data_IF_585052582045
#
_entry.id   IF_585052582045
#
_cell.length_a   1.000
_cell.length_b   1.000
_cell.length_c   1.000
_cell.angle_alpha   90.00
_cell.angle_beta   90.00
_cell.angle_gamma   90.00
#
_symmetry.space_group_name_H-M   'P 1'
#
loop_
_entity.id
_entity.type
_entity.pdbx_description
1 polymer ?
#
# COMPACT_ATOMS: atom_id res chain seq x y z
N UNK A 1 -18.24 -9.21 54.64
CA UNK A 1 -16.81 -8.34 53.80
C UNK A 1 -16.22 -8.36 53.58
N UNK A 2 -16.10 -9.77 52.63
CA UNK A 2 -15.00 -9.96 51.91
C UNK A 2 -14.02 -8.92 51.84
N UNK A 3 -12.47 -9.11 52.04
CA UNK A 3 -11.52 -7.75 51.55
C UNK A 3 -10.91 -8.39 50.16
N UNK A 4 -11.41 -7.41 48.97
CA UNK A 4 -10.81 -8.09 48.11
C UNK A 4 -8.93 -7.97 47.92
N UNK A 5 -8.25 -9.21 47.80
CA UNK A 5 -6.83 -9.27 47.44
C UNK A 5 -6.53 -8.56 46.34
N UNK A 6 -5.66 -7.17 46.12
CA UNK A 6 -5.35 -6.09 45.36
C UNK A 6 -3.71 -6.61 44.84
N UNK A 7 -3.46 -8.13 44.12
CA UNK A 7 -2.01 -7.90 43.80
C UNK A 7 -1.03 -7.43 43.15
N UNK A 8 -0.22 -6.25 43.07
CA UNK A 8 0.14 -5.55 42.14
C UNK A 8 0.72 -6.56 40.61
N UNK A 9 0.26 -6.01 39.94
CA UNK A 9 0.98 -6.81 38.43
C UNK A 9 2.53 -6.81 38.26
N UNK A 10 3.00 -7.55 38.50
CA UNK A 10 4.42 -7.33 37.94
C UNK A 10 5.03 -7.83 36.79
N UNK A 11 5.73 -7.03 35.96
CA UNK A 11 6.26 -7.54 34.79
C UNK A 11 7.14 -8.64 34.90
N UNK A 12 6.84 -9.47 34.25
CA UNK A 12 7.96 -10.86 33.84
C UNK A 12 8.90 -10.01 33.51
N UNK A 13 10.43 -10.35 34.00
CA UNK A 13 11.49 -10.05 33.55
C UNK A 13 11.89 -10.36 32.51
N UNK A 14 12.42 -9.94 31.37
CA UNK A 14 12.67 -9.93 30.20
C UNK A 14 14.22 -11.20 29.86
N UNK A 15 13.32 -12.66 29.74
CA UNK A 15 14.70 -13.17 29.67
C UNK A 15 15.07 -13.35 28.07
N UNK A 16 16.17 -13.30 27.95
CA UNK A 16 17.07 -13.66 26.87
C UNK A 16 16.92 -13.19 25.23
N UNK A 17 17.68 -12.48 25.07
CA UNK A 17 17.39 -12.11 23.40
C UNK A 17 17.75 -13.75 22.69
N UNK A 18 16.66 -14.27 22.32
CA UNK A 18 16.10 -15.65 21.31
C UNK A 18 17.27 -14.77 19.83
N UNK A 19 18.04 -15.54 19.12
CA UNK A 19 17.94 -15.70 18.27
C UNK A 19 17.09 -14.82 16.81
N UNK A 20 17.04 -14.25 16.32
CA UNK A 20 16.00 -14.13 15.02
C UNK A 20 15.51 -15.69 14.16
N UNK A 21 14.53 -16.50 14.84
CA UNK A 21 13.96 -17.42 14.33
C UNK A 21 13.53 -17.84 13.08
N UNK A 22 13.40 -18.68 12.57
CA UNK A 22 12.47 -19.39 11.38
C UNK A 22 11.08 -19.05 11.93
N UNK A 23 10.45 -18.12 11.16
CA UNK A 23 9.01 -17.96 11.62
C UNK A 23 8.54 -19.40 11.22
N UNK A 24 7.63 -20.07 11.45
CA UNK A 24 7.06 -21.12 11.33
C UNK A 24 6.29 -20.72 10.11
N UNK A 25 6.19 -21.43 8.74
CA UNK A 25 5.62 -21.08 7.92
C UNK A 25 3.71 -21.47 7.82
N UNK A 26 3.68 -21.78 8.80
CA UNK A 26 2.30 -21.76 8.52
C UNK A 26 1.74 -20.60 9.23
N UNK A 27 2.41 -19.55 9.67
CA UNK A 27 2.15 -18.02 10.08
C UNK A 27 2.80 -16.67 9.59
N UNK A 28 3.44 -17.45 8.46
CA UNK A 28 3.83 -16.43 7.95
C UNK A 28 2.38 -15.19 6.98
N UNK A 29 2.61 -14.18 7.48
CA UNK A 29 1.29 -12.97 6.65
C UNK A 29 1.57 -13.49 4.85
N UNK A 30 0.44 -14.16 4.50
CA UNK A 30 0.09 -14.52 3.11
C UNK A 30 0.78 -13.33 2.03
N UNK A 31 1.05 -12.17 2.50
CA UNK A 31 1.75 -11.24 1.49
C UNK A 31 3.19 -12.12 1.01
N UNK A 32 3.88 -12.06 1.81
CA UNK A 32 4.90 -13.06 1.64
C UNK A 32 5.18 -13.91 1.27
N UNK A 33 4.36 -15.43 1.79
CA UNK A 33 3.92 -16.62 1.30
C UNK A 33 3.82 -16.27 0.14
N UNK A 34 2.73 -15.71 -0.94
CA UNK A 34 2.70 -15.50 -2.12
C UNK A 34 3.72 -14.55 -3.02
N UNK A 35 4.43 -14.05 -2.35
CA UNK A 35 5.41 -12.87 -2.86
C UNK A 35 6.44 -14.12 -3.94
N UNK A 36 5.56 -12.97 -5.51
CA UNK A 36 6.64 -14.11 -6.71
C UNK A 36 7.77 -14.21 -6.57
N UNK A 37 8.38 -15.35 -6.80
CA UNK A 37 9.99 -16.43 -6.94
C UNK A 37 10.42 -15.65 -8.00
N UNK A 38 9.32 -16.17 -9.22
CA UNK A 38 10.33 -15.99 -10.67
C UNK A 38 9.67 -14.35 -11.14
N UNK A 39 10.46 -13.95 -12.02
CA UNK A 39 9.85 -12.84 -13.02
C UNK A 39 8.23 -13.38 -13.45
N UNK A 40 8.59 -14.41 -13.63
CA UNK A 40 6.55 -15.43 -14.49
C UNK A 40 5.77 -15.38 -13.69
N UNK A 41 5.96 -15.19 -12.39
CA UNK A 41 5.26 -15.30 -11.39
C UNK A 41 4.32 -13.61 -11.46
N UNK A 42 5.06 -12.85 -12.03
CA UNK A 42 4.97 -11.30 -11.86
C UNK A 42 3.35 -10.92 -13.04
N UNK A 43 2.08 -10.84 -11.73
CA UNK A 43 1.16 -10.40 -13.11
C UNK A 43 1.53 -8.93 -13.28
N UNK A 44 0.34 -8.96 -14.38
CA UNK A 44 -0.03 -7.27 -14.99
C UNK A 44 1.02 -6.56 -15.50
N UNK A 45 2.38 -7.12 -15.53
CA UNK A 45 3.93 -5.95 -15.77
C UNK A 45 4.39 -6.78 -17.42
N UNK A 46 3.62 -7.21 -18.27
CA UNK A 46 4.51 -7.92 -19.73
C UNK A 46 5.74 -7.40 -19.60
N UNK A 47 5.22 -5.90 -20.74
CA UNK A 47 6.33 -5.07 -21.10
C UNK A 47 7.48 -4.86 -20.42
N UNK A 48 7.19 -4.42 -19.13
CA UNK A 48 8.31 -4.19 -17.61
C UNK A 48 9.33 -6.13 -17.61
N UNK A 49 7.80 -7.10 -17.52
CA UNK A 49 8.52 -8.09 -17.55
C UNK A 49 9.38 -8.66 -18.56
N UNK A 50 9.13 -8.57 -20.06
CA UNK A 50 9.78 -9.21 -21.30
C UNK A 50 11.09 -8.12 -21.12
N UNK A 51 11.28 -6.80 -21.22
CA UNK A 51 12.22 -6.23 -21.28
C UNK A 51 13.37 -7.02 -19.85
N UNK A 52 12.90 -7.33 -18.50
CA UNK A 52 13.88 -7.57 -17.96
C UNK A 52 14.17 -9.23 -18.16
N UNK A 53 13.41 -9.91 -18.71
CA UNK A 53 13.95 -11.26 -19.31
C UNK A 53 14.86 -10.98 -19.68
N UNK A 54 15.00 -10.15 -21.35
CA UNK A 54 15.58 -9.82 -22.16
C UNK A 54 16.95 -9.63 -21.21
N UNK A 55 16.77 -8.60 -20.35
CA UNK A 55 18.29 -8.72 -19.62
C UNK A 55 18.86 -8.94 -18.92
N UNK A 56 18.28 -10.40 -18.15
CA UNK A 56 18.74 -11.38 -17.74
C UNK A 56 19.78 -12.10 -18.61
N UNK A 57 19.57 -12.43 -20.06
CA UNK A 57 20.56 -13.13 -20.59
C UNK A 57 21.25 -12.16 -20.97
N UNK A 58 21.09 -10.81 -20.89
CA UNK A 58 22.04 -9.82 -20.85
C UNK A 58 23.30 -9.77 -20.18
N UNK A 59 24.98 -9.48 -20.50
CA UNK A 59 26.07 -9.32 -19.52
C UNK A 59 25.25 -8.31 -18.68
N UNK A 60 24.81 -7.18 -18.81
CA UNK A 60 24.80 -5.69 -19.09
C UNK A 60 23.64 -5.27 -18.49
N UNK A 61 23.22 -5.70 -17.12
CA UNK A 61 22.00 -4.49 -16.52
C UNK A 61 22.16 -3.48 -15.83
N UNK A 62 21.69 -1.99 -16.56
CA UNK A 62 21.72 -0.94 -16.48
C UNK A 62 21.25 -0.76 -15.02
N UNK A 63 22.21 0.07 -14.62
CA UNK A 63 20.69 0.89 -13.27
C UNK A 63 19.22 0.80 -13.44
N UNK A 64 18.22 0.83 -12.39
CA UNK A 64 17.00 0.63 -12.89
C UNK A 64 16.11 1.65 -11.69
N UNK A 65 14.77 1.84 -12.34
CA UNK A 65 14.08 2.99 -11.48
C UNK A 65 13.09 2.46 -11.42
N UNK A 66 12.55 1.81 -10.68
CA UNK A 66 10.83 1.15 -10.54
C UNK A 66 10.09 2.05 -9.94
N UNK A 67 8.88 2.59 -10.49
CA UNK A 67 8.00 3.67 -9.60
C UNK A 67 6.46 3.31 -10.49
N UNK A 68 5.85 3.49 -9.54
CA UNK A 68 4.25 3.11 -9.72
C UNK A 68 3.60 3.34 -8.06
N UNK A 69 2.30 2.75 -8.20
CA UNK A 69 1.41 2.75 -7.13
C UNK A 69 1.69 1.90 -6.52
N UNK A 70 1.38 1.81 -5.08
CA UNK A 70 1.84 0.54 -4.03
C UNK A 70 1.12 -0.77 -4.43
N UNK A 71 1.26 -1.96 -3.46
CA UNK A 71 0.89 -2.89 -4.41
C UNK A 71 1.40 -3.56 -5.43
N UNK A 72 1.73 -2.67 -6.55
CA UNK A 72 1.78 -3.40 -7.98
C UNK A 72 3.14 -4.04 -7.83
N UNK A 73 3.64 -4.82 -6.78
CA UNK A 73 5.13 -5.80 -7.20
C UNK A 73 6.57 -5.04 -7.54
N UNK A 74 6.24 -3.86 -7.44
CA UNK A 74 7.69 -3.20 -7.98
C UNK A 74 8.99 -4.32 -7.19
N UNK A 75 9.14 -4.16 -5.80
CA UNK A 75 9.81 -5.47 -4.77
C UNK A 75 10.13 -6.32 -4.91
N UNK A 76 8.94 -7.10 -4.91
CA UNK A 76 8.61 -8.25 -6.10
C UNK A 76 9.43 -8.84 -6.79
N UNK A 77 9.53 -7.55 -7.77
CA UNK A 77 9.85 -7.99 -9.36
C UNK A 77 11.30 -7.77 -8.99
N UNK A 78 12.20 -7.08 -8.61
CA UNK A 78 13.27 -6.82 -8.65
C UNK A 78 14.03 -7.99 -7.62
N UNK A 79 13.30 -8.48 -6.16
CA UNK A 79 14.10 -9.61 -5.58
C UNK A 79 13.34 -11.09 -6.38
N UNK A 80 12.72 -11.13 -6.95
CA UNK A 80 12.67 -12.01 -8.60
C UNK A 80 13.87 -12.55 -9.23
N UNK A 81 14.00 -10.89 -10.03
CA UNK A 81 15.46 -10.83 -11.18
C UNK A 81 16.26 -11.16 -10.21
N UNK A 82 16.38 -10.65 -8.91
CA UNK A 82 17.89 -11.18 -8.63
C UNK A 82 17.95 -12.59 -7.55
N UNK A 83 17.11 -13.15 -7.40
CA UNK A 83 17.04 -14.61 -7.53
C UNK A 83 17.43 -15.27 -8.47
N UNK A 84 16.77 -15.10 -9.59
CA UNK A 84 16.77 -15.59 -11.23
C UNK A 84 18.13 -15.53 -11.64
N UNK A 85 19.54 -14.35 -11.55
CA UNK A 85 20.32 -13.79 -11.62
C UNK A 85 21.66 -15.04 -10.43
N UNK A 86 21.13 -14.36 -9.14
CA UNK A 86 22.27 -14.74 -8.62
C UNK A 86 21.75 -16.08 -7.99
N UNK A 87 20.96 -17.09 -7.74
CA UNK A 87 20.56 -17.89 -7.08
C UNK A 87 20.51 -18.21 -5.55
N UNK A 88 19.83 -18.86 -4.99
CA UNK A 88 19.60 -18.64 -3.63
C UNK A 88 21.17 -18.09 -2.58
N UNK A 89 22.44 -18.97 -3.10
CA UNK A 89 24.19 -19.16 -2.29
C UNK A 89 24.45 -17.71 -2.57
N UNK A 90 24.14 -17.26 -4.02
CA UNK A 90 24.81 -15.84 -4.23
C UNK A 90 23.76 -14.79 -3.85
N UNK A 91 22.59 -14.75 -3.60
CA UNK A 91 21.68 -13.50 -3.33
C UNK A 91 22.41 -12.80 -2.31
N UNK A 92 23.11 -13.32 -0.96
CA UNK A 92 22.98 -13.10 0.22
C UNK A 92 23.67 -12.18 0.32
N UNK A 93 25.40 -12.94 -0.66
CA UNK A 93 26.75 -12.47 -0.56
C UNK A 93 26.56 -10.99 -2.02
N UNK A 94 25.42 -10.79 -2.79
CA UNK A 94 25.29 -10.19 -4.02
C UNK A 94 24.41 -9.17 -4.04
N UNK A 95 23.12 -9.27 -3.36
CA UNK A 95 22.22 -8.65 -3.12
C UNK A 95 22.15 -7.56 -2.26
N UNK A 96 22.23 -6.28 -1.79
CA UNK A 96 22.16 -5.52 -0.53
C UNK A 96 20.74 -4.69 -0.79
N UNK A 97 20.01 -5.42 0.09
CA UNK A 97 18.33 -4.72 0.42
C UNK A 97 18.42 -3.76 1.43
N UNK A 98 18.20 -2.54 1.27
CA UNK A 98 18.10 -1.55 2.08
C UNK A 98 17.09 -0.24 1.96
N UNK A 99 15.49 -0.57 2.83
CA UNK A 99 14.77 0.37 2.85
C UNK A 99 15.23 2.24 3.44
N UNK A 100 15.16 2.49 2.63
CA UNK A 100 15.67 4.12 2.77
C UNK A 100 15.06 4.73 3.70
N UNK A 101 13.86 4.53 4.29
CA UNK A 101 12.98 5.23 5.04
C UNK A 101 13.33 4.32 7.01
N UNK A 102 13.53 3.22 6.71
CA UNK A 102 14.36 2.45 8.46
C UNK A 102 15.30 3.28 8.95
N UNK A 103 16.77 3.39 8.45
CA UNK A 103 18.01 3.63 8.52
C UNK A 103 18.02 5.45 8.90
N UNK A 104 17.69 5.63 10.41
CA UNK A 104 17.96 7.29 10.60
C UNK A 104 19.01 7.70 10.48
N UNK A 105 19.70 7.48 9.77
CA UNK A 105 21.11 8.45 9.50
C UNK A 105 21.41 7.86 7.72
N UNK A 106 21.31 9.25 7.32
CA UNK A 106 21.75 9.33 5.77
C UNK A 106 23.69 9.01 5.99
N UNK A 107 23.84 8.93 6.81
CA UNK A 107 25.39 8.75 6.92
C UNK A 107 25.65 7.53 6.97
N UNK A 108 25.23 7.14 8.10
CA UNK A 108 25.07 5.23 7.96
C UNK A 108 24.81 4.54 6.98
N UNK A 109 23.45 4.40 5.33
CA UNK A 109 23.05 4.37 5.12
C UNK A 109 24.13 4.02 3.61
N UNK A 110 24.80 5.63 3.69
CA UNK A 110 25.83 6.06 2.45
C UNK A 110 27.05 5.00 3.02
N UNK A 111 27.41 4.92 4.28
CA UNK A 111 28.92 4.13 4.55
C UNK A 111 28.23 2.41 4.02
N UNK A 112 27.34 2.04 4.42
CA UNK A 112 26.57 0.96 3.87
C UNK A 112 26.91 0.80 2.65
N UNK A 113 26.08 0.95 1.53
CA UNK A 113 26.10 1.19 0.46
C UNK A 113 27.28 1.06 -0.08
N UNK A 114 28.84 1.91 0.22
CA UNK A 114 30.01 2.34 0.48
C UNK A 114 30.56 1.27 0.39
N UNK A 115 30.69 0.56 1.75
CA UNK A 115 31.51 -0.65 1.68
C UNK A 115 30.91 -1.83 0.81
N UNK A 116 29.78 -2.05 0.68
CA UNK A 116 29.31 -2.96 -0.26
C UNK A 116 29.88 -2.79 -1.55
N UNK A 117 29.37 -1.14 -2.18
CA UNK A 117 29.72 -1.06 -3.39
C UNK A 117 31.03 -1.19 -3.58
N UNK A 118 31.98 -1.47 -2.66
CA UNK A 118 34.19 -1.37 -2.68
C UNK A 118 34.38 -2.78 -3.09
N UNK A 119 33.45 -4.12 -2.16
CA UNK A 119 33.98 -5.23 -2.21
C UNK A 119 33.97 -5.90 -3.36
N UNK A 120 34.36 -6.70 -3.97
CA UNK A 120 34.40 -7.20 -5.14
C UNK A 120 33.42 -8.57 -5.14
N UNK A 121 33.04 -8.45 -6.06
CA UNK A 121 32.41 -10.09 -6.51
C UNK A 121 33.05 -11.13 -6.21
N UNK A 122 32.21 -11.85 -5.73
CA UNK A 122 33.09 -13.35 -5.22
C UNK A 122 32.49 -14.12 -6.15
N UNK A 123 33.76 -14.54 -7.23
CA UNK A 123 32.86 -16.06 -7.89
C UNK A 123 32.91 -17.36 -7.64
N UNK A 124 31.78 -17.84 -7.60
CA UNK A 124 31.75 -19.26 -7.06
C UNK A 124 31.70 -20.33 -8.50
N UNK A 125 32.90 -21.15 -8.76
CA UNK A 125 32.90 -22.19 -9.57
C UNK A 125 32.18 -22.92 -9.29
N UNK A 126 31.11 -23.74 -9.46
CA UNK A 126 30.55 -24.80 -9.23
C UNK A 126 28.70 -24.54 -9.10
N UNK A 127 28.55 -25.99 -9.76
CA UNK A 127 26.53 -25.74 -9.44
C UNK A 127 26.27 -25.64 -8.50
N UNK A 128 24.91 -24.45 -8.01
CA UNK A 128 24.32 -23.88 -6.95
C UNK A 128 23.91 -25.25 -6.34
N UNK A 129 24.61 -25.24 -4.87
CA UNK A 129 23.31 -26.13 -3.93
C UNK A 129 22.04 -27.08 -4.12
N UNK A 130 20.58 -25.75 -5.12
CA UNK A 130 19.88 -26.13 -5.93
C UNK A 130 19.72 -26.97 -7.20
N UNK A 131 21.05 -27.13 -7.51
CA UNK A 131 21.47 -28.08 -9.19
C UNK A 131 20.97 -27.53 -10.25
N UNK A 132 20.61 -26.66 -10.15
CA UNK A 132 20.77 -25.10 -11.06
C UNK A 132 21.66 -24.56 -11.53
N UNK A 133 21.64 -24.24 -12.58
CA UNK A 133 22.65 -23.08 -13.17
C UNK A 133 22.06 -21.54 -13.42
N UNK A 134 22.46 -20.65 -12.62
CA UNK A 134 22.10 -19.02 -12.71
C UNK A 134 23.60 -18.81 -13.39
N UNK A 135 23.19 -17.68 -14.25
CA UNK A 135 24.13 -16.58 -15.12
C UNK A 135 24.96 -16.19 -13.89
N UNK A 136 26.23 -16.39 -13.54
CA UNK A 136 26.43 -15.31 -12.52
C UNK A 136 27.47 -14.33 -13.23
N UNK A 137 26.64 -13.15 -13.41
CA UNK A 137 27.12 -11.61 -13.74
C UNK A 137 28.27 -11.43 -13.44
N UNK A 138 29.67 -10.13 -13.72
CA UNK A 138 30.38 -9.63 -13.17
C UNK A 138 30.24 -8.61 -12.15
N UNK A 139 28.82 -8.47 -11.36
CA UNK A 139 28.20 -6.92 -10.73
C UNK A 139 27.53 -8.00 -9.90
N UNK A 140 27.47 -6.96 -8.52
CA UNK A 140 26.33 -6.60 -7.48
C UNK A 140 25.37 -6.06 -8.08
N UNK A 141 24.45 -6.16 -6.68
CA UNK A 141 23.50 -5.62 -6.81
C UNK A 141 22.87 -4.73 -5.63
N UNK A 142 21.97 -3.29 -5.77
CA UNK A 142 22.27 -2.63 -4.68
C UNK A 142 20.47 -2.40 -4.69
N UNK A 143 19.47 -2.74 -4.08
CA UNK A 143 18.33 -2.40 -3.42
C UNK A 143 17.74 -1.74 -3.14
N UNK A 144 17.41 -0.56 -2.94
CA UNK A 144 17.06 0.74 -2.09
C UNK A 144 15.29 1.11 -2.83
N UNK A 145 14.73 0.35 -1.62
CA UNK A 145 13.20 0.50 -1.23
C UNK A 145 12.94 1.91 -0.80
N UNK A 146 11.97 2.73 -1.32
CA UNK A 146 11.38 3.64 -0.76
C UNK A 146 12.27 4.99 -0.91
N UNK A 147 12.99 5.07 -2.35
CA UNK A 147 14.06 6.25 -2.51
C UNK A 147 13.67 7.55 -2.71
N UNK A 148 12.10 7.39 -2.67
CA UNK A 148 11.50 8.70 -3.00
C UNK A 148 11.30 9.22 -1.40
N UNK A 149 11.00 8.67 0.01
CA UNK A 149 11.86 9.04 1.48
C UNK A 149 13.33 9.87 1.50
N UNK A 150 13.95 9.66 0.73
CA UNK A 150 15.20 10.07 1.08
C UNK A 150 15.81 11.56 0.66
N UNK A 151 16.12 12.35 1.30
CA UNK A 151 17.25 13.47 1.04
C UNK A 151 17.06 13.84 0.27
N UNK A 152 17.22 15.17 -0.37
CA UNK A 152 17.65 15.34 -1.54
C UNK A 152 19.69 15.65 -1.60
N UNK A 153 20.09 15.16 -0.03
CA UNK A 153 21.52 15.55 -0.48
C UNK A 153 22.05 14.21 -0.19
N UNK A 154 21.06 13.12 0.54
CA UNK A 154 21.55 11.75 0.08
C UNK A 154 21.31 11.07 -0.81
N UNK A 155 20.26 11.78 -1.60
CA UNK A 155 20.10 11.43 -3.37
C UNK A 155 21.76 11.19 -4.08
N UNK A 156 21.94 13.00 -3.74
CA UNK A 156 23.26 13.29 -4.15
C UNK A 156 24.17 12.80 -4.12
N UNK A 157 24.77 12.42 -3.03
CA UNK A 157 25.36 11.65 -2.46
C UNK A 157 25.54 9.95 -2.85
N UNK A 158 24.20 9.55 -3.25
CA UNK A 158 24.39 8.53 -3.60
C UNK A 158 24.91 8.52 -5.42
N UNK A 159 24.06 9.19 -6.09
CA UNK A 159 24.83 9.78 -7.20
C UNK A 159 25.99 9.27 -7.55
N UNK A 160 27.02 10.06 -6.86
CA UNK A 160 28.36 10.05 -6.76
C UNK A 160 28.93 8.38 -6.61
N UNK A 161 28.23 7.87 -5.77
CA UNK A 161 28.76 6.51 -5.46
C UNK A 161 28.19 5.39 -6.86
N UNK A 162 27.03 5.50 -7.21
CA UNK A 162 26.94 4.97 -8.54
C UNK A 162 27.90 5.32 -9.49
N UNK A 163 27.96 6.54 -9.92
CA UNK A 163 29.22 6.97 -11.14
C UNK A 163 30.39 6.42 -10.33
N UNK A 164 31.48 6.20 -9.54
CA UNK A 164 32.05 5.75 -9.03
C UNK A 164 32.34 4.09 -9.18
N UNK A 165 31.30 3.38 -9.00
CA UNK A 165 31.13 1.78 -8.70
C UNK A 165 30.38 1.25 -9.68
N UNK A 166 29.70 1.64 -10.57
CA UNK A 166 28.87 1.53 -12.02
C UNK A 166 29.65 -0.22 -12.63
N UNK A 167 30.61 -0.02 -12.69
CA UNK A 167 31.42 -1.01 -13.27
C UNK A 167 31.31 -2.24 -13.03
N UNK A 168 30.81 -2.43 -11.26
CA UNK A 168 31.08 -4.08 -10.02
C UNK A 168 29.73 -3.87 -9.65
N UNK A 169 28.81 -2.93 -9.44
CA UNK A 169 27.83 -2.65 -8.73
C UNK A 169 26.86 -1.78 -9.68
N UNK A 170 25.21 -2.44 -9.56
CA UNK A 170 24.13 -2.22 -10.47
C UNK A 170 23.32 -1.34 -9.47
N UNK A 171 22.47 -0.52 -9.54
CA UNK A 171 20.91 -0.29 -8.82
C UNK A 171 19.79 -0.15 -8.97
N UNK A 172 19.01 -0.67 -8.16
CA UNK A 172 17.64 -0.53 -8.53
C UNK A 172 17.11 -0.28 -7.00
N UNK A 173 16.26 1.77 -8.13
CA UNK A 173 15.89 2.00 -6.94
C UNK A 173 14.25 1.53 -7.39
N UNK A 174 13.24 2.06 -5.73
CA UNK A 174 12.41 1.59 -6.23
C UNK A 174 11.38 2.52 -5.18
N UNK A 175 10.39 3.15 -6.07
CA UNK A 175 9.81 4.16 -5.54
C UNK A 175 8.16 4.78 -5.76
N UNK A 176 7.76 5.11 -5.35
CA UNK A 176 5.94 5.36 -5.62
C UNK A 176 6.04 6.56 -6.26
N UNK A 177 6.67 7.69 -6.50
CA UNK A 177 6.68 8.63 -6.91
C UNK A 177 8.37 9.13 -7.50
N UNK A 178 7.96 9.06 -8.70
CA UNK A 178 9.34 9.57 -10.21
C UNK A 178 9.93 11.15 -10.02
N UNK A 179 8.82 11.92 -9.22
CA UNK A 179 9.43 13.32 -9.03
C UNK A 179 9.91 13.38 -7.95
N UNK A 180 9.92 12.68 -6.91
CA UNK A 180 10.75 12.59 -5.85
C UNK A 180 12.61 12.51 -5.66
N UNK A 181 12.59 11.62 -7.15
CA UNK A 181 13.77 11.70 -7.46
C UNK A 181 14.44 12.64 -8.06
N UNK A 182 15.98 13.13 -7.32
CA UNK A 182 16.44 14.26 -8.31
C UNK A 182 16.68 13.49 -10.06
N UNK A 183 17.15 14.79 -10.77
CA UNK A 183 16.93 14.13 -12.21
C UNK A 183 18.55 13.48 -12.49
N UNK A 184 19.16 14.03 -11.90
CA UNK A 184 20.51 14.03 -11.56
C UNK A 184 20.52 11.88 -11.61
N UNK A 185 20.02 11.39 -11.07
CA UNK A 185 19.76 9.77 -10.72
C UNK A 185 18.89 9.20 -11.35
N UNK A 186 18.09 9.76 -11.97
CA UNK A 186 16.59 9.39 -12.65
C UNK A 186 17.63 9.21 -14.11
N UNK A 187 17.98 9.97 -14.81
CA UNK A 187 18.77 9.98 -16.24
C UNK A 187 19.95 9.16 -15.94
N UNK A 188 20.30 8.76 -15.23
CA UNK A 188 21.40 7.51 -15.07
C UNK A 188 20.42 5.81 -14.92
N UNK A 189 19.12 5.69 -14.69
CA UNK A 189 18.54 4.43 -14.57
C UNK A 189 17.08 4.37 -15.69
N UNK A 190 17.37 3.24 -16.21
CA UNK A 190 16.35 2.59 -17.08
C UNK A 190 15.35 2.43 -16.16
N UNK A 191 14.31 3.38 -16.61
CA UNK A 191 12.52 3.88 -15.65
C UNK A 191 11.99 3.11 -16.39
N UNK A 192 11.19 1.76 -15.40
CA UNK A 192 10.58 1.25 -15.52
C UNK A 192 8.70 1.46 -14.57
N UNK A 193 7.65 2.00 -15.34
CA UNK A 193 6.88 2.51 -15.28
C UNK A 193 5.62 0.86 -14.73
N UNK A 194 6.00 0.81 -13.55
CA UNK A 194 4.51 -0.28 -13.10
C UNK A 194 3.40 0.33 -13.22
N UNK A 195 2.24 -0.33 -13.62
CA UNK A 195 0.81 0.18 -13.34
C UNK A 195 -0.08 -0.01 -12.23
N UNK A 196 -1.01 0.34 -12.14
CA UNK A 196 -1.98 -0.84 -11.31
C UNK A 196 -2.11 -1.73 -11.44
N UNK A 197 -2.97 -2.87 -11.20
CA UNK A 197 -3.10 -3.71 -11.72
C UNK A 197 -4.47 -4.10 -12.15
N UNK A 198 -4.29 -4.92 -13.18
CA UNK A 198 -5.73 -5.13 -14.02
C UNK A 198 -6.52 -5.69 -13.04
N UNK A 199 -7.84 -5.87 -12.79
CA UNK A 199 -9.20 -6.45 -12.12
C UNK A 199 -9.07 -7.97 -12.70
N UNK A 200 -8.23 -8.36 -13.94
CA UNK A 200 -8.83 -10.02 -14.51
C UNK A 200 -7.87 -10.53 -13.72
N UNK A 201 -6.26 -9.60 -13.70
CA UNK A 201 -5.13 -10.78 -13.09
C UNK A 201 -5.01 -10.79 -11.86
N UNK A 202 -5.52 -9.25 -10.90
CA UNK A 202 -5.77 -9.71 -9.75
C UNK A 202 -6.62 -10.90 -8.98
N UNK A 203 -8.11 -10.82 -9.79
CA UNK A 203 -8.58 -11.82 -9.77
C UNK A 203 -8.01 -12.93 -9.77
N UNK A 204 -7.54 -13.65 -10.68
CA UNK A 204 -6.88 -15.08 -10.79
C UNK A 204 -5.69 -15.37 -9.69
N UNK A 205 -4.98 -14.40 -9.30
CA UNK A 205 -4.26 -14.18 -8.12
C UNK A 205 -5.15 -14.63 -6.64
N UNK A 206 -6.47 -13.81 -6.41
CA UNK A 206 -7.01 -14.03 -5.22
C UNK A 206 -7.25 -15.25 -5.54
N UNK A 207 -8.49 -15.80 -6.20
CA UNK A 207 -8.51 -16.77 -6.27
C UNK A 207 -7.98 -18.16 -6.43
N UNK A 208 -6.50 -17.92 -7.23
CA UNK A 208 -5.21 -19.16 -6.61
C UNK A 208 -4.93 -19.18 -4.87
N UNK A 209 -5.20 -17.86 -4.66
CA UNK A 209 -4.97 -17.95 -2.88
C UNK A 209 -6.07 -18.88 -2.50
N UNK A 210 -6.93 -18.05 -2.92
CA UNK A 210 -8.35 -18.68 -1.88
C UNK A 210 -8.29 -20.28 -2.31
N UNK A 211 -8.21 -20.87 -3.30
CA UNK A 211 -8.04 -22.30 -3.04
C UNK A 211 -6.74 -23.04 -2.90
N UNK A 212 -5.71 -22.28 -2.55
CA UNK A 212 -4.61 -22.60 -1.72
C UNK A 212 -4.37 -22.85 -0.65
N UNK A 213 -5.13 -22.02 0.25
CA UNK A 213 -5.43 -21.75 1.62
C UNK A 213 -7.19 -22.50 2.04
N UNK A 214 -7.55 -22.71 1.07
CA UNK A 214 -8.95 -23.58 1.14
C UNK A 214 -10.45 -22.56 1.84
N UNK A 215 -10.50 -21.12 1.21
CA UNK A 215 -11.27 -20.28 1.75
C UNK A 215 -12.71 -20.42 1.42
N UNK A 216 -13.38 -20.32 1.98
CA UNK A 216 -14.88 -20.22 1.64
C UNK A 216 -15.42 -18.83 1.78
N UNK A 217 -15.26 -17.83 0.42
CA UNK A 217 -15.77 -17.14 -0.22
C UNK A 217 -17.20 -17.12 -0.68
N UNK A 218 -17.92 -15.89 0.24
CA UNK A 218 -19.48 -15.77 -0.64
C UNK A 218 -19.35 -15.16 -1.83
N UNK A 219 -20.72 -14.93 -2.86
CA UNK A 219 -20.83 -14.82 -3.41
C UNK A 219 -20.78 -13.39 -4.05
N UNK A 220 -19.71 -12.47 -4.95
CA UNK A 220 -19.70 -11.34 -4.87
C UNK A 220 -18.54 -10.31 -3.75
N UNK A 221 -18.25 -11.38 -3.26
CA UNK A 221 -16.88 -11.21 -2.22
C UNK A 221 -15.77 -10.18 -2.97
N UNK A 222 -15.17 -11.57 -4.02
CA UNK A 222 -14.12 -10.51 -4.88
C UNK A 222 -14.07 -9.98 -5.62
N UNK A 223 -15.10 -9.66 -6.34
CA UNK A 223 -15.26 -8.11 -6.97
C UNK A 223 -15.23 -6.85 -5.70
N UNK A 224 -15.74 -7.24 -4.76
CA UNK A 224 -15.86 -6.16 -3.91
C UNK A 224 -14.41 -5.52 -3.23
N UNK A 225 -13.45 -7.15 -3.09
CA UNK A 225 -12.03 -6.91 -2.83
C UNK A 225 -10.90 -6.15 -3.72
N UNK A 226 -11.70 -6.64 -5.07
CA UNK A 226 -10.83 -5.75 -6.54
C UNK A 226 -11.17 -4.11 -6.29
N UNK A 227 -12.76 -3.91 -5.87
CA UNK A 227 -13.02 -2.75 -6.08
C UNK A 227 -12.42 -1.63 -4.77
N UNK A 228 -12.39 -2.31 -3.44
CA UNK A 228 -11.68 -1.89 -2.45
C UNK A 228 -10.06 -1.57 -2.57
N UNK A 229 -9.39 -2.59 -3.17
CA UNK A 229 -7.75 -2.79 -3.32
C UNK A 229 -7.49 -1.69 -4.33
N UNK A 230 -8.12 -1.21 -5.23
CA UNK A 230 -7.60 -0.03 -6.34
C UNK A 230 -6.87 -0.67 -6.97
N UNK A 231 -6.14 -2.02 -7.31
CA UNK A 231 -5.10 -2.30 -7.78
C UNK A 231 -3.79 -2.44 -7.22
N UNK A 232 -4.25 -2.45 -5.99
CA UNK A 232 -3.38 -3.24 -4.96
C UNK A 232 -3.15 -4.64 -4.70
N UNK A 233 -2.76 -5.41 -4.78
CA UNK A 233 -2.35 -6.90 -4.57
C UNK A 233 -2.12 -7.08 -2.99
N UNK A 234 -0.92 -5.62 -2.71
CA UNK A 234 -1.29 -6.24 -0.92
C UNK A 234 -2.00 -6.36 -0.44
N UNK A 235 -3.07 -4.81 0.05
CA UNK A 235 -4.18 -4.72 0.22
C UNK A 235 -5.36 -5.81 -0.17
N UNK A 236 -5.38 -6.07 -0.92
CA UNK A 236 -6.26 -7.72 -0.84
C UNK A 236 -5.68 -8.78 -0.70
N UNK A 237 -4.61 -8.98 -0.45
CA UNK A 237 -3.95 -10.20 0.13
C UNK A 237 -4.68 -10.26 1.54
N UNK A 238 -4.18 -8.69 2.41
CA UNK A 238 -4.43 -8.36 3.32
C UNK A 238 -6.00 -8.77 3.58
N UNK A 239 -6.91 -8.18 2.97
CA UNK A 239 -8.11 -8.47 3.22
C UNK A 239 -8.59 -9.99 3.54
N UNK A 240 -8.20 -10.75 2.34
CA UNK A 240 -8.38 -11.85 2.91
C UNK A 240 -8.25 -12.99 3.83
N UNK A 241 -6.80 -12.71 4.30
CA UNK A 241 -6.45 -12.99 5.38
C UNK A 241 -6.83 -12.65 6.69
N UNK A 242 -6.77 -11.41 6.71
CA UNK A 242 -7.82 -10.51 7.65
C UNK A 242 -9.20 -11.46 7.96
N UNK A 243 -9.98 -11.36 6.82
CA UNK A 243 -11.49 -11.90 6.53
C UNK A 243 -11.05 -13.90 7.09
N UNK A 244 -10.27 -14.47 7.13
CA UNK A 244 -9.98 -15.54 7.01
C UNK A 244 -10.08 -15.68 8.91
N UNK A 245 -8.75 -15.41 9.41
CA UNK A 245 -8.19 -15.30 10.38
C UNK A 245 -10.13 -14.87 11.23
N UNK A 246 -10.64 -14.17 10.92
CA UNK A 246 -11.88 -14.10 12.02
C UNK A 246 -13.39 -15.08 11.52
N UNK A 247 -13.59 -15.09 10.81
CA UNK A 247 -14.64 -16.37 10.38
C UNK A 247 -13.70 -17.60 11.13
N UNK A 248 -12.59 -17.97 10.62
CA UNK A 248 -11.66 -18.99 11.02
C UNK A 248 -11.83 -19.47 13.12
N UNK A 249 -12.45 -18.27 13.37
CA UNK A 249 -11.81 -18.71 14.79
C UNK A 249 -13.63 -18.68 15.05
N UNK A 250 -15.03 -18.86 13.92
CA UNK A 250 -16.28 -19.01 14.64
C UNK A 250 -16.40 -20.46 14.05
N UNK A 251 -17.08 -20.82 15.22
CA UNK A 251 -17.53 -22.67 15.53
C UNK A 251 -18.95 -22.09 15.08
N UNK A 252 -19.73 -22.75 13.93
CA UNK A 252 -18.79 -23.70 12.75
C UNK A 252 -18.06 -22.26 12.03
N UNK A 253 -16.98 -22.58 10.94
CA UNK A 253 -16.49 -21.59 10.14
C UNK A 253 -17.35 -21.19 9.28
N UNK A 254 -17.69 -20.16 9.29
CA UNK A 254 -18.45 -19.23 8.13
C UNK A 254 -17.94 -19.14 7.20
N UNK A 255 -18.47 -18.61 5.78
CA UNK A 255 -17.63 -18.10 4.94
C UNK A 255 -17.82 -16.00 4.96
N UNK A 256 -16.11 -15.58 4.18
CA UNK A 256 -16.40 -14.33 4.18
C UNK A 256 -17.83 -13.92 3.49
N UNK A 257 -18.16 -12.54 4.70
CA UNK A 257 -19.16 -11.72 3.94
C UNK A 257 -18.98 -10.89 3.47
N UNK A 258 -19.40 -10.56 2.30
CA UNK A 258 -19.33 -8.69 2.17
C UNK A 258 -19.41 -7.60 3.65
N UNK A 259 -20.21 -7.53 4.43
CA UNK A 259 -19.80 -6.59 5.85
C UNK A 259 -18.65 -7.25 6.46
N UNK A 260 -18.43 -8.07 6.26
CA UNK A 260 -16.89 -8.52 6.78
C UNK A 260 -15.92 -7.72 5.95
N UNK A 261 -15.99 -7.62 4.70
CA UNK A 261 -14.97 -7.15 4.51
C UNK A 261 -14.87 -5.15 4.54
N UNK A 262 -16.18 -5.43 4.37
CA UNK A 262 -16.31 -3.54 4.50
C UNK A 262 -15.55 -2.90 6.16
N UNK A 263 -16.10 -3.90 7.14
CA UNK A 263 -15.43 -3.68 8.28
C UNK A 263 -14.42 -3.57 8.48
N UNK A 264 -13.61 -4.82 8.25
CA UNK A 264 -11.45 -5.16 7.42
C UNK A 264 -11.01 -3.90 6.81
N UNK A 265 -12.44 -3.48 5.81
CA UNK A 265 -11.74 -2.47 5.08
C UNK A 265 -11.45 -1.02 6.18
N UNK A 266 -12.33 -1.27 6.42
CA UNK A 266 -12.70 0.36 7.78
C UNK A 266 -13.76 1.41 6.74
N UNK A 267 -14.07 0.49 5.74
CA UNK A 267 -15.25 1.59 4.62
C UNK A 267 -15.87 1.88 5.43
N UNK A 268 -16.71 3.14 5.29
CA UNK A 268 -18.03 3.49 5.67
C UNK A 268 -19.50 2.81 5.13
N UNK A 269 -20.23 2.08 5.59
CA UNK A 269 -21.11 1.71 5.39
C UNK A 269 -21.82 2.59 4.16
N UNK A 270 -22.75 2.44 3.03
CA UNK A 270 -23.43 3.03 2.15
C UNK A 270 -24.90 4.11 3.09
N UNK A 271 -25.59 3.32 3.73
CA UNK A 271 -26.54 3.81 4.35
C UNK A 271 -25.83 5.10 5.65
N UNK A 272 -24.77 4.97 5.82
CA UNK A 272 -24.13 6.33 6.61
C UNK A 272 -24.07 7.75 6.02
N UNK A 273 -23.04 7.56 5.14
CA UNK A 273 -23.04 8.26 3.80
C UNK A 273 -24.25 8.68 3.18
N UNK A 274 -25.26 7.82 2.76
CA UNK A 274 -26.58 8.80 2.37
C UNK A 274 -27.13 9.26 3.35
N UNK A 275 -27.11 8.68 4.59
CA UNK A 275 -27.64 9.67 5.63
C UNK A 275 -26.74 10.41 5.92
N UNK A 276 -25.58 11.15 5.88
CA UNK A 276 -25.16 11.97 5.55
C UNK A 276 -25.45 13.11 5.11
N UNK A 277 -25.52 13.04 3.41
CA UNK A 277 -26.07 13.47 1.84
C UNK A 277 -27.47 13.94 2.57
N UNK A 278 -28.04 13.31 3.04
CA UNK A 278 -29.58 13.53 3.40
C UNK A 278 -29.63 14.71 4.40
N UNK A 279 -29.14 14.47 5.32
CA UNK A 279 -28.57 15.66 6.16
C UNK A 279 -28.08 16.72 5.68
N UNK A 280 -26.88 16.91 4.77
CA UNK A 280 -27.01 17.97 3.54
C UNK A 280 -27.63 18.59 2.94
N UNK A 281 -29.25 17.91 2.23
CA UNK A 281 -30.29 18.43 1.61
C UNK A 281 -29.97 17.30 0.43
N UNK A 282 -29.05 16.42 -0.16
CA UNK A 282 -29.53 15.63 -0.89
C UNK A 282 -30.00 14.62 -0.92
N UNK A 283 -30.93 14.42 -2.01
CA UNK A 283 -31.50 12.98 -1.79
C UNK A 283 -30.96 12.21 -2.81
N UNK A 284 -30.27 11.38 -2.14
CA UNK A 284 -29.95 9.63 -2.85
C UNK A 284 -30.73 9.40 -3.98
N UNK A 285 -31.72 9.63 -3.79
CA UNK A 285 -32.78 8.70 -4.59
C UNK A 285 -34.02 9.52 -5.68
N UNK A 286 -32.98 10.62 -5.38
CA UNK A 286 -33.92 11.85 -6.51
C UNK A 286 -32.94 12.06 -7.35
N UNK A 287 -31.82 12.54 -6.85
CA UNK A 287 -31.13 13.69 -7.37
C UNK A 287 -31.46 14.79 -7.06
N UNK A 288 -32.51 15.13 -6.24
CA UNK A 288 -33.09 16.72 -5.86
C UNK A 288 -32.71 17.15 -4.73
N UNK A 289 -32.66 18.57 -4.70
CA UNK A 289 -31.67 19.16 -3.42
C UNK A 289 -33.33 19.17 -2.84
N UNK A 290 -33.42 18.79 -1.28
CA UNK A 290 -34.26 19.46 -0.70
C UNK A 290 -34.04 20.27 0.44
N UNK A 291 -34.70 21.04 0.10
CA UNK A 291 -34.79 22.70 1.03
C UNK A 291 -35.07 22.56 2.63
N UNK A 292 -34.15 21.79 3.50
CA UNK A 292 -34.11 21.80 4.64
C UNK A 292 -33.68 22.87 5.07
N UNK A 293 -34.54 23.75 5.36
CA UNK A 293 -34.40 25.72 5.69
C UNK A 293 -34.69 25.27 7.58
N UNK A 294 -33.22 25.96 8.20
CA UNK A 294 -33.32 26.14 9.31
C UNK A 294 -32.51 25.51 10.39
N UNK A 295 -32.75 26.08 12.01
CA UNK A 295 -32.26 25.45 12.72
C UNK A 295 -31.99 23.72 12.87
N UNK A 296 -32.93 23.13 12.61
CA UNK A 296 -33.46 21.59 12.38
C UNK A 296 -31.64 21.30 11.29
N UNK A 297 -31.72 21.92 10.09
CA UNK A 297 -30.54 21.58 9.30
C UNK A 297 -29.46 20.92 9.96
N UNK A 298 -28.85 22.56 10.95
CA UNK A 298 -27.66 22.25 11.41
C UNK A 298 -27.52 21.18 12.76
N UNK A 299 -29.36 21.45 13.70
CA UNK A 299 -28.89 19.98 14.70
C UNK A 299 -28.86 18.68 13.70
N UNK A 300 -29.75 18.44 12.79
CA UNK A 300 -29.74 16.98 12.46
C UNK A 300 -28.44 16.48 11.77
N UNK A 301 -27.35 17.81 11.26
CA UNK A 301 -25.87 17.29 10.68
C UNK A 301 -25.30 17.32 11.81
N UNK A 302 -25.67 17.54 12.88
CA UNK A 302 -24.20 17.91 14.17
C UNK A 302 -24.94 16.13 14.38
N UNK A 303 -26.11 15.89 14.65
CA UNK A 303 -26.24 15.02 15.60
C UNK A 303 -25.62 13.36 14.65
N UNK A 304 -25.78 13.70 13.31
CA UNK A 304 -24.97 12.57 12.06
C UNK A 304 -23.76 12.63 12.05
N UNK A 305 -22.68 13.98 12.15
CA UNK A 305 -21.36 13.84 12.32
C UNK A 305 -20.78 13.42 13.71
N UNK A 306 -21.74 13.85 14.54
CA UNK A 306 -21.30 13.04 16.14
C UNK A 306 -21.40 11.50 16.28
N UNK A 307 -22.58 11.44 15.30
CA UNK A 307 -22.61 9.66 15.49
C UNK A 307 -21.56 9.00 14.56
N UNK A 308 -21.23 9.69 13.34
CA UNK A 308 -19.63 8.80 12.88
C UNK A 308 -18.67 8.84 13.33
N UNK A 309 -18.58 10.09 14.34
CA UNK A 309 -17.40 10.03 15.07
C UNK A 309 -17.61 9.41 16.11
N UNK A 310 -18.58 9.18 16.81
CA UNK A 310 -18.73 7.85 18.27
C UNK A 310 -18.79 6.52 17.27
N UNK A 311 -19.01 6.25 16.54
CA UNK A 311 -18.96 4.49 15.68
C UNK A 311 -17.28 4.46 15.42
N UNK A 312 -16.55 5.93 14.98
CA UNK A 312 -15.59 5.35 15.13
C UNK A 312 -14.45 5.42 13.65
N UNK A 313 -15.27 5.67 12.79
CA UNK A 313 -15.01 6.35 10.96
C UNK A 313 -14.25 6.88 11.10
N UNK A 314 -12.88 7.13 10.44
CA UNK A 314 -12.00 8.27 10.49
C UNK A 314 -12.46 9.18 8.88
N UNK A 315 -12.50 10.59 9.55
CA UNK A 315 -12.91 11.29 9.04
C UNK A 315 -12.36 11.41 7.45
N UNK A 316 -11.01 11.28 7.11
CA UNK A 316 -10.64 10.66 5.89
C UNK A 316 -11.49 9.81 4.91
N UNK A 317 -12.08 8.70 5.36
CA UNK A 317 -12.60 7.84 4.91
C UNK A 317 -14.14 8.63 4.30
N UNK A 318 -14.72 9.29 5.47
CA UNK A 318 -15.73 9.78 5.11
C UNK A 318 -15.95 10.97 4.23
N UNK A 319 -15.13 11.62 4.02
CA UNK A 319 -14.79 12.57 2.99
C UNK A 319 -14.48 12.36 1.53
N UNK A 320 -13.41 10.82 1.72
CA UNK A 320 -13.44 10.51 0.90
C UNK A 320 -14.86 9.67 -0.27
N UNK A 321 -15.45 9.18 0.48
CA UNK A 321 -16.78 8.53 0.10
C UNK A 321 -17.95 9.36 -0.36
N UNK A 322 -17.40 10.55 0.24
CA UNK A 322 -18.53 11.76 0.33
C UNK A 322 -18.23 12.52 -1.17
N UNK A 323 -17.11 11.92 -1.29
CA UNK A 323 -16.46 12.62 -2.93
C UNK A 323 -16.92 12.21 -4.07
N UNK A 324 -16.95 11.22 -3.52
CA UNK A 324 -16.65 9.94 -4.61
C UNK A 324 -18.73 9.75 -4.90
N UNK A 325 -19.59 9.92 -3.74
CA UNK A 325 -20.88 9.80 -4.08
C UNK A 325 -21.22 10.91 -4.49
N UNK A 326 -20.71 12.42 -4.50
CA UNK A 326 -21.43 13.75 -4.53
C UNK A 326 -21.18 14.08 -6.05
N UNK A 327 -20.07 13.95 -6.20
CA UNK A 327 -19.26 14.13 -8.22
C UNK A 327 -19.88 13.67 -9.01
N UNK A 328 -20.62 12.17 -9.03
CA UNK A 328 -21.46 11.62 -10.51
C UNK A 328 -22.86 11.96 -10.05
N UNK A 329 -23.23 12.20 -8.81
CA UNK A 329 -24.61 13.11 -9.35
C UNK A 329 -24.94 14.00 -10.29
N UNK A 330 -25.94 13.78 -11.25
CA UNK A 330 -25.83 14.83 -12.14
C UNK A 330 -27.48 15.89 -11.59
N UNK A 331 -27.75 15.59 -10.77
CA UNK A 331 -28.22 16.60 -10.19
C UNK A 331 -28.18 17.44 -9.38
N UNK A 332 -26.84 17.98 -9.28
CA UNK A 332 -26.35 18.81 -8.93
C UNK A 332 -25.78 20.30 -9.87
N UNK A 333 -25.82 21.53 -9.77
CA UNK A 333 -25.14 22.19 -10.81
C UNK A 333 -23.52 22.25 -10.52
N UNK A 334 -22.98 22.30 -11.74
CA UNK A 334 -21.55 22.52 -11.43
C UNK A 334 -20.36 23.46 -10.58
N UNK A 335 -21.35 25.02 -10.27
CA UNK A 335 -20.74 25.76 -9.09
C UNK A 335 -20.81 24.97 -7.79
N UNK A 336 -22.15 24.52 -7.79
CA UNK A 336 -22.23 23.75 -5.81
C UNK A 336 -21.68 22.64 -5.88
N UNK A 337 -21.49 22.13 -7.32
CA UNK A 337 -20.40 20.54 -6.80
C UNK A 337 -18.51 21.53 -6.49
N UNK A 338 -17.89 22.56 -7.65
CA UNK A 338 -16.94 22.71 -7.61
C UNK A 338 -16.70 23.61 -5.96
N UNK A 339 -17.60 23.60 -5.40
CA UNK A 339 -17.35 24.48 -3.97
C UNK A 339 -17.61 23.75 -2.96
N UNK A 340 -18.54 22.50 -3.01
CA UNK A 340 -18.25 21.33 -1.91
C UNK A 340 -16.99 20.87 -2.15
N UNK A 341 -16.28 20.45 -3.50
CA UNK A 341 -15.00 20.26 -3.44
C UNK A 341 -13.89 20.72 -3.22
N UNK A 342 -14.21 21.89 -3.25
CA UNK A 342 -13.33 22.71 -2.45
C UNK A 342 -12.98 22.89 -1.06
N UNK A 343 -14.61 22.96 -0.27
CA UNK A 343 -14.51 22.36 1.20
C UNK A 343 -13.82 21.59 1.88
N UNK A 344 -13.79 19.94 0.93
CA UNK A 344 -13.56 18.93 0.92
C UNK A 344 -12.11 18.50 0.87
N UNK A 345 -11.18 19.15 0.31
CA UNK A 345 -10.05 19.46 0.10
C UNK A 345 -9.47 20.27 0.72
N UNK A 346 -9.95 21.48 1.23
CA UNK A 346 -9.17 22.11 2.54
C UNK A 346 -9.21 21.05 3.71
N UNK A 347 -10.51 20.72 3.64
CA UNK A 347 -10.86 19.98 5.04
C UNK A 347 -9.47 18.47 4.85
N UNK A 348 -9.57 17.81 3.68
CA UNK A 348 -8.54 16.82 3.56
C UNK A 348 -7.18 17.18 3.90
N UNK A 349 -6.49 18.49 3.50
CA UNK A 349 -5.04 18.99 3.87
C UNK A 349 -5.23 19.38 5.26
N UNK A 350 -6.45 19.89 6.21
CA UNK A 350 -6.38 20.24 8.32
C UNK A 350 -6.23 18.81 8.72
N UNK A 351 -7.08 17.76 7.74
CA UNK A 351 -6.73 16.62 8.72
C UNK A 351 -5.90 15.73 8.25
N UNK A 352 -4.56 15.84 7.37
CA UNK A 352 -3.40 15.73 6.91
C UNK A 352 -2.23 16.38 7.65
N UNK A 353 -2.68 17.65 8.56
CA UNK A 353 -2.33 18.75 9.66
C UNK A 353 -2.57 18.50 10.55
N UNK A 354 -3.40 17.31 11.14
CA UNK A 354 -3.73 17.02 12.72
C UNK A 354 -4.85 17.81 13.29
N UNK A 355 -5.79 18.64 12.28
CA UNK A 355 -6.58 18.97 12.36
C UNK A 355 -8.10 18.28 13.59
N UNK A 356 -9.07 18.30 14.14
CA UNK A 356 -9.99 17.72 14.87
C UNK A 356 -11.19 17.00 13.89
N UNK A 357 -10.92 15.87 13.66
CA UNK A 357 -12.22 15.30 12.45
C UNK A 357 -13.07 15.13 13.02
N UNK A 358 -13.76 16.10 14.26
CA UNK A 358 -15.32 15.92 14.38
C UNK A 358 -15.86 17.31 13.84
N UNK A 359 -14.58 18.39 14.26
CA UNK A 359 -14.82 20.15 13.54
C UNK A 359 -14.92 20.04 11.92
N UNK A 360 -13.84 19.35 11.53
CA UNK A 360 -13.87 19.26 9.79
C UNK A 360 -14.71 18.71 9.46
N UNK A 361 -15.17 17.58 10.09
CA UNK A 361 -16.53 16.80 9.28
C UNK A 361 -17.75 17.83 9.23
N UNK A 362 -18.20 18.37 10.28
CA UNK A 362 -19.08 19.37 10.33
C UNK A 362 -19.29 20.58 9.76
N UNK A 363 -17.47 21.14 9.07
CA UNK A 363 -17.85 22.31 8.59
C UNK A 363 -17.98 21.78 6.88
N UNK A 364 -16.79 21.16 6.72
CA UNK A 364 -17.34 20.48 5.62
C UNK A 364 -18.99 20.29 4.97
N UNK A 365 -19.75 19.44 6.13
CA UNK A 365 -20.97 19.32 5.95
C UNK A 365 -21.88 20.64 5.43
N UNK A 366 -21.33 21.77 6.32
CA UNK A 366 -22.35 23.01 6.68
C UNK A 366 -22.06 23.69 5.49
N UNK A 367 -20.76 23.86 4.67
CA UNK A 367 -20.32 24.21 3.80
C UNK A 367 -21.03 23.98 1.94
N UNK A 368 -21.23 22.31 2.36
CA UNK A 368 -21.61 21.36 1.74
C UNK A 368 -22.84 22.13 1.31
N UNK A 369 -23.42 21.79 2.15
CA UNK A 369 -25.69 22.44 2.00
C UNK A 369 -25.61 23.89 2.01
N UNK A 370 -24.13 24.83 2.42
CA UNK A 370 -24.79 26.30 1.82
C UNK A 370 -24.59 26.24 0.44
N UNK A 371 -23.48 25.40 -0.15
CA UNK A 371 -23.25 25.23 -1.86
C UNK A 371 -24.30 24.94 -2.55
N UNK A 372 -24.97 24.08 -1.89
CA UNK A 372 -26.56 23.42 -2.53
C UNK A 372 -27.60 23.94 -2.46
N UNK A 373 -27.76 25.09 -1.05
CA UNK A 373 -28.68 26.33 -1.17
C UNK A 373 -28.22 27.29 -1.99
N UNK A 374 -27.52 27.42 -2.21
CA UNK A 374 -26.61 28.62 -3.63
C UNK A 374 -27.64 28.48 -4.94
N UNK A 375 -27.74 27.17 -5.05
CA UNK A 375 -28.09 26.37 -6.17
C UNK A 375 -29.56 26.61 -6.78
N UNK A 376 -30.41 26.11 -5.60
CA UNK A 376 -31.86 26.35 -5.46
C UNK A 376 -32.30 28.04 -5.54
#
# INVERSE_FOLDING_TARGET
MAAVDTQPFMPQRAAGKKSIGSIDPSKQPWVEKYRPKTIDDVSSQENTVAVLQKTLTSTNLPHMLFYGPPGTGKTSTILALARQLFGPDLFRARVLELNASDERGISVVREKIKTFARETPRHIKGASSDGKEYPQPPYKLIILDEADSMTQDAQSALRRIMETYSKITRFCLVCNYVTRIIEPLASRCSKFRFKALDPSSTRARVEMIADAENVKLDDGVVPLILDLSGGDMRKAITFMQTGQRLHSTQSPPTPITMDSVYEIAGVVPQNIVDALLTAMGVDVGSGLINNLRGKDGFQMIRETVTMISRQGYSAGQVLQQLHDALIPLDGIPSIPKSLASLAMAEADYALCAGADEELQLLTVALRVQAALQRAT
#
